data_IF_924625211835
#
_entry.id   IF_924625211835
#
_cell.length_a   1.000
_cell.length_b   1.000
_cell.length_c   1.000
_cell.angle_alpha   90.00
_cell.angle_beta   90.00
_cell.angle_gamma   90.00
#
_symmetry.space_group_name_H-M   'P 1'
#
loop_
_entity.id
_entity.type
_entity.pdbx_description
1 polymer ?
#
# COMPACT_ATOMS: atom_id res chain seq x y z
N UNK A 1 -12.05 -7.27 -22.57
CA UNK A 1 -11.22 -7.94 -21.62
C UNK A 1 -10.81 -7.84 -20.14
N UNK A 2 -10.85 -8.47 -19.98
CA UNK A 2 -11.24 -8.37 -18.14
C UNK A 2 -9.52 -7.92 -17.68
N UNK A 3 -9.10 -7.35 -16.50
CA UNK A 3 -8.45 -6.78 -15.54
C UNK A 3 -7.62 -7.88 -14.94
N UNK A 4 -6.62 -7.78 -14.94
CA UNK A 4 -5.53 -8.94 -14.48
C UNK A 4 -6.47 -9.45 -12.95
N UNK A 5 -5.95 -10.45 -12.36
CA UNK A 5 -6.49 -10.60 -10.71
C UNK A 5 -5.84 -9.99 -10.05
N UNK A 6 -6.20 -9.37 -8.91
CA UNK A 6 -5.59 -8.26 -7.98
C UNK A 6 -4.63 -9.56 -7.57
N UNK A 7 -3.07 -9.01 -7.40
CA UNK A 7 -2.21 -9.78 -6.71
C UNK A 7 -2.54 -10.49 -5.25
N UNK A 8 -1.77 -11.18 -4.58
CA UNK A 8 -1.84 -11.85 -3.20
C UNK A 8 -1.56 -10.48 -2.29
N UNK A 9 -0.69 -9.86 -2.61
CA UNK A 9 0.37 -8.74 -2.10
C UNK A 9 0.29 -7.65 -2.40
N UNK A 10 -0.63 -6.62 -1.61
CA UNK A 10 -0.14 -5.09 -2.40
C UNK A 10 0.00 -4.41 -1.03
N UNK A 11 0.64 -2.86 -1.48
CA UNK A 11 0.77 -2.35 -0.34
C UNK A 11 0.88 -0.34 -0.49
N UNK A 12 0.89 -0.53 1.36
CA UNK A 12 0.31 0.89 1.38
C UNK A 12 1.93 1.55 1.70
N UNK A 13 2.11 2.78 0.99
CA UNK A 13 3.26 3.80 1.15
C UNK A 13 2.50 4.53 2.48
N UNK A 14 3.55 4.62 3.89
CA UNK A 14 3.27 5.72 4.48
C UNK A 14 4.64 6.45 4.99
N UNK A 15 4.74 8.06 4.65
CA UNK A 15 6.32 8.32 5.49
C UNK A 15 6.27 8.21 6.64
N UNK A 16 5.23 7.75 7.72
CA UNK A 16 5.56 7.98 9.30
C UNK A 16 6.08 6.61 9.46
N UNK A 17 6.59 6.19 10.77
CA UNK A 17 6.82 4.89 11.02
C UNK A 17 5.35 4.50 12.32
N UNK A 18 5.12 3.04 12.03
CA UNK A 18 3.68 2.81 12.48
C UNK A 18 4.16 2.29 13.80
N UNK A 19 2.90 2.59 14.37
CA UNK A 19 3.32 2.14 15.80
C UNK A 19 3.49 0.71 15.96
N UNK A 20 4.27 0.14 17.19
CA UNK A 20 4.47 -1.06 17.30
C UNK A 20 3.64 -1.55 18.89
N UNK A 21 2.86 -2.45 18.72
CA UNK A 21 2.06 -3.37 17.92
C UNK A 21 1.22 -2.81 17.66
N UNK A 22 0.70 -2.93 15.24
CA UNK A 22 -0.30 -2.28 15.28
C UNK A 22 -1.54 -2.00 15.78
N UNK A 23 -2.51 -1.46 15.65
CA UNK A 23 -3.58 -1.25 16.43
C UNK A 23 -4.56 -1.62 15.77
N UNK A 24 -5.66 -2.02 15.80
CA UNK A 24 -7.32 -2.26 14.78
C UNK A 24 -7.09 -1.80 13.87
N UNK A 25 -6.80 -0.04 13.78
CA UNK A 25 -6.98 0.27 12.59
C UNK A 25 -6.02 1.54 13.22
N UNK A 26 -5.28 1.61 12.01
CA UNK A 26 -4.61 3.34 11.63
C UNK A 26 -5.25 4.12 11.33
N UNK A 27 -5.14 5.44 11.73
CA UNK A 27 -6.06 6.53 10.96
C UNK A 27 -5.44 6.08 9.87
N UNK A 28 -7.18 7.11 8.57
CA UNK A 28 -6.70 7.55 7.59
C UNK A 28 -5.57 8.31 7.06
N UNK A 29 -5.03 8.25 5.85
CA UNK A 29 -4.39 9.43 5.84
C UNK A 29 -5.32 10.41 4.96
N UNK A 30 -5.25 11.82 4.65
CA UNK A 30 -6.09 12.74 4.53
C UNK A 30 -6.52 12.53 2.85
N UNK A 31 -5.70 11.65 2.37
CA UNK A 31 -6.06 11.65 0.68
C UNK A 31 -7.13 10.19 0.56
N UNK A 32 -7.12 9.28 1.54
CA UNK A 32 -7.78 8.32 1.69
C UNK A 32 -8.82 8.71 2.41
N UNK A 33 -9.03 9.33 3.11
CA UNK A 33 -10.43 9.90 3.97
C UNK A 33 -11.56 10.80 2.59
N UNK A 34 -10.62 11.94 1.93
CA UNK A 34 -11.51 12.80 1.24
C UNK A 34 -11.95 11.75 -0.13
N UNK A 35 -10.88 10.42 -0.43
CA UNK A 35 -11.57 9.87 -1.64
C UNK A 35 -12.61 8.51 -1.53
N UNK A 36 -12.21 8.54 -0.26
CA UNK A 36 -13.68 7.67 0.41
C UNK A 36 -13.17 5.77 0.03
N UNK A 37 -11.81 5.61 -0.23
CA UNK A 37 -10.81 4.57 -0.27
C UNK A 37 -9.46 4.36 -0.18
N UNK A 38 -8.95 3.16 0.05
CA UNK A 38 -7.48 3.40 0.39
C UNK A 38 -6.42 3.30 -0.64
N UNK A 39 -5.50 4.19 -0.89
CA UNK A 39 -4.74 3.80 -1.78
C UNK A 39 -3.88 2.80 -1.71
N UNK A 40 -3.44 2.11 -3.08
CA UNK A 40 -2.40 0.89 -2.91
C UNK A 40 -1.90 0.83 -3.95
N UNK A 41 -0.83 -0.27 -4.17
CA UNK A 41 0.13 0.34 -4.74
C UNK A 41 0.49 -1.66 -5.10
N UNK A 42 0.48 -2.66 -6.21
CA UNK A 42 1.35 -3.68 -6.53
C UNK A 42 2.57 -3.13 -6.27
N UNK A 43 3.61 -4.41 -6.52
CA UNK A 43 4.93 -4.18 -6.37
C UNK A 43 5.81 -3.66 -7.29
N UNK A 44 5.14 -3.51 -8.43
CA UNK A 44 5.97 -2.82 -9.20
C UNK A 44 5.78 -1.58 -9.65
N UNK A 45 4.53 -1.24 -9.20
CA UNK A 45 4.18 0.15 -8.91
C UNK A 45 4.33 1.00 -7.44
N UNK A 46 5.12 0.32 -6.73
CA UNK A 46 5.19 0.91 -5.57
C UNK A 46 6.42 1.91 -5.75
N UNK A 47 7.78 1.65 -6.21
CA UNK A 47 8.23 2.87 -6.01
C UNK A 47 8.42 3.91 -7.66
N UNK A 48 7.66 3.96 -8.30
CA UNK A 48 7.01 4.95 -8.91
C UNK A 48 5.85 5.75 -8.74
N UNK A 49 5.28 5.01 -7.73
CA UNK A 49 4.07 5.96 -6.42
C UNK A 49 5.04 6.56 -5.74
N UNK A 50 6.03 6.22 -5.06
CA UNK A 50 6.79 6.85 -4.02
C UNK A 50 7.48 8.07 -4.37
N UNK A 51 7.82 7.85 -6.23
CA UNK A 51 8.45 9.39 -6.83
C UNK A 51 7.66 10.20 -7.30
N UNK A 52 6.44 9.94 -7.35
CA UNK A 52 5.14 10.68 -7.73
C UNK A 52 4.62 11.69 -6.35
N UNK A 53 4.76 10.74 -5.14
CA UNK A 53 3.96 11.71 -3.80
C UNK A 53 5.07 11.89 -2.72
N UNK A 54 6.21 11.18 -2.84
CA UNK A 54 6.55 11.15 -1.93
C UNK A 54 8.19 11.59 -1.78
N UNK A 55 8.56 12.70 -3.03
CA UNK A 55 9.95 12.93 -3.71
C UNK A 55 10.48 13.41 -2.69
N UNK A 56 10.17 13.71 -2.13
CA UNK A 56 10.89 15.17 -0.88
C UNK A 56 11.04 13.92 0.66
N UNK A 57 10.41 13.06 0.54
CA UNK A 57 10.94 12.45 2.14
C UNK A 57 12.00 11.05 1.87
N UNK A 58 12.96 11.36 2.76
CA UNK A 58 14.08 10.21 2.41
C UNK A 58 13.75 9.45 3.18
N UNK A 59 13.15 8.78 4.04
CA UNK A 59 12.59 7.65 4.88
C UNK A 59 11.00 7.27 4.50
N UNK A 60 10.67 5.92 3.79
CA UNK A 60 9.02 5.82 3.97
C UNK A 60 8.93 4.18 4.59
N UNK A 61 7.83 4.02 4.97
CA UNK A 61 7.42 2.84 5.50
C UNK A 61 5.83 1.92 4.22
N UNK A 62 6.35 0.55 3.93
CA UNK A 62 5.80 -0.02 3.32
C UNK A 62 4.95 -1.04 3.60
N UNK A 63 3.81 -1.09 4.06
CA UNK A 63 2.83 -1.46 4.95
C UNK A 63 2.54 -3.00 3.67
N UNK A 64 2.47 -4.11 4.00
CA UNK A 64 2.20 -5.32 3.23
C UNK A 64 1.24 -6.04 3.58
N UNK A 65 -0.49 -6.17 2.43
CA UNK A 65 -0.94 -6.20 2.49
C UNK A 65 -2.09 -7.89 1.95
N UNK A 66 -2.00 -9.15 2.83
CA UNK A 66 -2.39 -9.96 2.19
C UNK A 66 -3.95 -10.04 1.22
N UNK A 67 -4.06 -9.75 0.42
CA UNK A 67 -5.43 -9.14 -0.15
C UNK A 67 -6.54 -10.10 0.30
N UNK A 68 -6.32 -11.59 0.25
CA UNK A 68 -7.04 -13.07 0.37
C UNK A 68 -7.64 -12.83 2.21
N UNK A 69 -6.61 -12.39 2.69
CA UNK A 69 -7.13 -12.23 4.61
C UNK A 69 -8.37 -10.73 4.05
N UNK A 70 -7.59 -9.81 3.92
CA UNK A 70 -8.51 -8.33 3.36
C UNK A 70 -9.62 -9.13 2.80
N UNK A 71 -10.22 -9.68 1.82
CA UNK A 71 -10.59 -9.99 0.97
C UNK A 71 -12.07 -10.59 2.21
N UNK A 72 -11.63 -11.50 3.06
CA UNK A 72 -12.06 -12.69 4.15
C UNK A 72 -12.49 -11.40 5.16
N UNK A 73 -11.98 -10.59 5.05
CA UNK A 73 -13.25 -9.49 6.41
C UNK A 73 -14.13 -8.79 5.64
N UNK A 74 -13.76 -9.01 4.41
CA UNK A 74 -14.62 -7.75 4.07
C UNK A 74 -14.37 -6.56 3.04
N UNK A 75 -13.13 -6.79 2.69
CA UNK A 75 -12.54 -5.66 1.69
C UNK A 75 -12.53 -5.96 0.28
N UNK A 76 -12.81 -4.69 -0.67
CA UNK A 76 -13.10 -5.36 -2.03
C UNK A 76 -12.11 -4.36 -2.59
N UNK A 77 -10.90 -4.96 -3.21
CA UNK A 77 -9.80 -4.23 -4.01
C UNK A 77 -10.55 -4.36 -5.57
N UNK A 78 -10.57 -3.34 -6.31
CA UNK A 78 -10.66 -2.40 -7.26
C UNK A 78 -9.20 -2.01 -8.34
N UNK A 79 -8.51 -2.05 -9.41
CA UNK A 79 -7.80 -1.67 -10.31
C UNK A 79 -7.83 -0.10 -10.50
N UNK A 80 -7.56 0.57 -9.98
CA UNK A 80 -7.84 2.12 -10.81
C UNK A 80 -8.04 2.44 -11.66
N UNK A 81 -8.73 2.77 -12.85
CA UNK A 81 -8.63 3.57 -13.53
C UNK A 81 -7.54 4.40 -14.05
N UNK A 82 -7.02 3.40 -15.92
CA UNK A 82 -5.71 4.47 -15.95
C UNK A 82 -4.24 4.87 -15.15
N UNK A 83 -4.59 3.95 -14.00
CA UNK A 83 -3.33 4.03 -13.30
C UNK A 83 -2.41 2.50 -13.30
N UNK A 84 -1.62 2.10 -13.85
CA UNK A 84 -1.49 0.84 -14.37
C UNK A 84 -0.84 0.53 -12.39
N UNK A 85 -1.06 -0.55 -11.92
CA UNK A 85 -0.49 -0.99 -10.85
C UNK A 85 -0.94 -0.37 -9.03
N UNK A 86 -1.83 0.77 -9.67
CA UNK A 86 -2.44 1.52 -8.47
C UNK A 86 -3.63 0.36 -8.36
N UNK A 87 -3.91 0.02 -6.86
CA UNK A 87 -5.31 -0.46 -6.21
C UNK A 87 -6.25 0.26 -5.24
N UNK A 88 -7.48 -0.14 -5.50
CA UNK A 88 -8.15 1.08 -4.70
C UNK A 88 -8.50 -0.25 -3.60
N UNK A 89 -9.09 0.48 -2.32
CA UNK A 89 -9.68 -0.82 -1.02
C UNK A 89 -10.56 -0.36 -0.37
N UNK A 90 -12.33 -0.82 -0.91
CA UNK A 90 -13.23 -0.26 -0.32
C UNK A 90 -13.67 -1.25 0.60
N UNK A 91 -14.29 -0.43 1.18
CA UNK A 91 -14.77 -1.33 2.67
C UNK A 91 -16.07 -2.00 2.20
N UNK A 92 -17.04 -3.03 2.92
CA UNK A 92 -18.00 -3.46 2.22
C UNK A 92 -19.00 -2.53 2.52
N UNK A 93 -19.42 -3.11 1.15
CA UNK A 93 -20.74 -1.75 0.73
C UNK A 93 -20.63 -0.44 0.31
N UNK A 94 -21.39 0.62 0.19
CA UNK A 94 -21.07 1.69 0.00
C UNK A 94 -21.27 2.48 1.42
N UNK A 95 -20.00 3.52 1.25
CA UNK A 95 -20.34 4.53 2.43
C UNK A 95 -19.60 3.75 3.88
N UNK A 96 -19.16 3.02 3.48
CA UNK A 96 -18.69 2.41 4.96
C UNK A 96 -17.31 1.83 4.75
N UNK A 97 -16.68 1.37 5.88
CA UNK A 97 -15.15 1.39 5.78
C UNK A 97 -14.93 -0.02 6.19
N UNK A 98 -16.05 -0.85 6.60
CA UNK A 98 -15.91 -1.94 7.39
C UNK A 98 -15.23 -2.87 6.06
N UNK A 99 -14.30 -3.55 6.78
CA UNK A 99 -13.36 -4.19 5.38
C UNK A 99 -12.03 -3.49 5.23
N UNK A 100 -12.20 -2.14 4.64
CA UNK A 100 -11.12 -1.67 4.81
C UNK A 100 -10.22 -0.70 5.49
N UNK A 101 -9.97 -1.34 6.31
CA UNK A 101 -8.86 -1.07 7.39
C UNK A 101 -7.32 -1.92 7.04
N UNK A 102 -6.22 -0.58 7.93
CA UNK A 102 -4.72 -1.01 8.12
C UNK A 102 -4.47 -1.46 9.35
N UNK A 103 -4.26 -2.30 9.62
CA UNK A 103 -3.91 -2.44 10.92
C UNK A 103 -3.40 -4.02 11.30
N UNK A 104 -4.03 -4.68 12.34
CA UNK A 104 -4.05 -5.76 13.19
C UNK A 104 -4.54 -6.48 12.06
N UNK A 105 -4.18 -7.83 11.98
CA UNK A 105 -4.64 -8.90 11.17
C UNK A 105 -5.08 -8.51 9.69
N UNK A 106 -4.90 -7.46 9.10
CA UNK A 106 -5.05 -6.99 8.00
C UNK A 106 -3.61 -6.58 7.08
N UNK A 107 -2.61 -5.68 7.62
CA UNK A 107 -1.33 -5.75 7.31
C UNK A 107 -0.84 -6.97 7.76
N UNK A 108 0.09 -7.64 6.75
CA UNK A 108 0.86 -8.81 7.42
C UNK A 108 2.18 -8.13 8.10
N UNK A 109 2.68 -7.59 7.31
CA UNK A 109 4.08 -7.21 7.68
C UNK A 109 4.68 -5.55 7.24
N UNK A 110 5.33 -4.87 7.96
CA UNK A 110 5.82 -3.49 7.46
C UNK A 110 7.14 -3.55 7.42
N UNK A 111 8.33 -2.48 6.65
CA UNK A 111 9.19 -2.64 5.96
C UNK A 111 9.87 -1.13 5.69
N UNK A 112 10.58 -0.76 6.39
CA UNK A 112 11.51 0.87 5.97
C UNK A 112 12.27 1.01 4.94
N UNK A 113 12.29 1.48 4.14
CA UNK A 113 13.04 1.67 3.16
C UNK A 113 13.68 3.50 3.06
N UNK A 114 14.75 3.44 2.87
CA UNK A 114 15.68 4.81 2.96
C UNK A 114 16.19 5.13 1.41
N UNK A 115 16.14 6.28 0.90
CA UNK A 115 17.04 6.59 -0.02
C UNK A 115 17.89 7.77 0.17
N UNK A 116 19.24 7.54 -0.47
CA UNK A 116 19.60 8.35 -0.32
C UNK A 116 20.17 9.54 -1.27
N UNK A 117 20.39 10.96 -0.93
CA UNK A 117 20.58 12.18 -1.19
C UNK A 117 19.72 12.58 -2.75
N UNK A 118 20.16 12.54 -3.72
CA UNK A 118 19.14 12.64 -5.19
C UNK A 118 18.65 11.59 -5.76
N UNK A 119 19.10 10.14 -5.13
CA UNK A 119 18.51 9.16 -5.66
C UNK A 119 16.99 9.02 -5.75
N UNK A 120 16.49 8.32 -6.50
CA UNK A 120 15.16 8.26 -6.86
C UNK A 120 14.62 7.51 -6.11
N UNK A 121 13.27 6.76 -5.71
CA UNK A 121 12.34 5.69 -4.78
C UNK A 121 12.90 4.54 -6.05
N UNK A 122 12.64 4.75 -7.17
CA UNK A 122 12.77 3.86 -8.68
C UNK A 122 13.98 3.09 -8.34
N UNK A 123 15.36 4.11 -7.72
CA UNK A 123 16.53 3.59 -8.08
C UNK A 123 16.78 2.75 -6.42
N UNK A 124 16.60 3.83 -5.67
CA UNK A 124 16.91 3.62 -4.31
C UNK A 124 16.12 1.79 -3.88
N UNK A 125 15.05 1.80 -4.09
CA UNK A 125 14.27 0.75 -3.96
C UNK A 125 14.42 -0.99 -4.81
N UNK A 126 15.35 -0.87 -5.69
CA UNK A 126 15.77 -1.32 -6.69
C UNK A 126 17.15 -1.93 -5.87
N UNK A 127 17.89 -1.28 -4.90
CA UNK A 127 18.94 -1.83 -4.24
C UNK A 127 18.60 -2.27 -2.86
N UNK A 128 19.50 -2.78 -2.23
CA UNK A 128 19.40 -3.14 -0.97
C UNK A 128 18.25 -4.79 -0.94
N UNK A 129 18.52 -5.43 0.43
CA UNK A 129 18.32 -6.35 0.97
C UNK A 129 16.56 -6.00 0.69
N UNK A 130 15.82 -5.40 0.56
CA UNK A 130 14.25 -5.27 1.62
C UNK A 130 13.87 -5.47 -0.25
N UNK A 131 14.56 -5.43 -1.06
CA UNK A 131 14.37 -5.86 -2.91
C UNK A 131 13.36 -6.97 -3.05
N UNK A 132 13.79 -8.05 -2.15
CA UNK A 132 13.48 -9.36 -2.35
C UNK A 132 11.91 -9.81 -1.41
N UNK A 133 11.79 -8.43 -0.07
CA UNK A 133 10.23 -8.50 0.43
C UNK A 133 9.19 -7.95 -0.50
N UNK A 134 9.86 -7.20 -1.42
CA UNK A 134 8.52 -6.11 -2.23
C UNK A 134 7.95 -7.47 -3.32
N UNK A 135 6.98 -7.93 -3.43
CA UNK A 135 6.54 -9.21 -4.34
C UNK A 135 5.44 -9.13 -4.18
N UNK A 136 4.56 -9.67 -5.45
CA UNK A 136 3.42 -9.28 -5.30
C UNK A 136 2.76 -10.51 -4.95
N UNK A 137 3.29 -11.73 -4.64
CA UNK A 137 3.32 -12.99 -4.42
C UNK A 137 4.37 -13.75 -2.81
#
# INVERSE_FOLDING_TARGET
>A
MTDPPIPRFVYKIIPDAPPSPLPFSLPLSALDAKDGFIHLSDANQVPKTADLFFAECEKLWLLQLDTEVVKAAGGRFVWAENLPGCVHLYGNGVDTWDGARLGEGTVRDSRKFTRLGEETWVDGMRKGAERSWLVDQ
#
